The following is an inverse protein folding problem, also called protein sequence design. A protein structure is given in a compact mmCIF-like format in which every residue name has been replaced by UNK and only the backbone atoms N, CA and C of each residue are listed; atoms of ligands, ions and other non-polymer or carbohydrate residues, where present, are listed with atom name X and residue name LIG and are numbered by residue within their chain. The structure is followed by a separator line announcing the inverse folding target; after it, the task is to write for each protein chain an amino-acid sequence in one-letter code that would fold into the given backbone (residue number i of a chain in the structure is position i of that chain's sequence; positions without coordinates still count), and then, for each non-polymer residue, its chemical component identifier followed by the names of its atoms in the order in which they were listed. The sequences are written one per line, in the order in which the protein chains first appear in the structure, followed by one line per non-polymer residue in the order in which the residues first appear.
data_IF_289647717912
#
_entry.id   IF_289647717912
#
_cell.length_a   1.000
_cell.length_b   1.000
_cell.length_c   1.000
_cell.angle_alpha   90.00
_cell.angle_beta   90.00
_cell.angle_gamma   90.00
#
_symmetry.space_group_name_H-M   'P 1'
#
loop_
_entity.id
_entity.type
_entity.pdbx_description
1 polymer ?
#
# COMPACT_ATOMS: atom_id res chain seq x y z
N UNK A 1 14.90 -1.86 -2.00
CA UNK A 1 14.26 -0.83 -1.33
C UNK A 1 13.78 0.50 -2.33
N UNK A 2 14.63 0.83 -3.03
CA UNK A 2 14.92 2.26 -4.04
C UNK A 2 13.37 1.83 -5.09
N UNK A 3 13.12 0.91 -5.79
CA UNK A 3 12.26 0.51 -6.33
C UNK A 3 10.68 0.24 -6.12
N UNK A 4 10.59 -0.34 -5.15
CA UNK A 4 8.70 -0.49 -4.20
C UNK A 4 8.61 1.05 -4.20
N UNK A 5 9.29 1.74 -3.46
CA UNK A 5 8.56 3.46 -3.10
C UNK A 5 8.54 4.04 -4.83
N UNK A 6 9.62 4.24 -6.14
CA UNK A 6 9.26 4.65 -6.66
C UNK A 6 8.03 3.76 -7.51
N UNK A 7 7.88 2.50 -7.42
CA UNK A 7 6.98 2.05 -8.42
C UNK A 7 5.80 2.59 -7.64
N UNK A 8 5.70 2.70 -6.36
CA UNK A 8 4.35 2.80 -5.41
C UNK A 8 3.80 4.55 -5.77
N UNK A 9 4.74 5.55 -6.04
CA UNK A 9 4.78 6.55 -6.53
C UNK A 9 3.99 7.10 -7.97
N UNK A 10 4.94 5.82 -9.07
CA UNK A 10 4.44 5.93 -10.11
C UNK A 10 2.94 5.49 -10.07
N UNK A 11 2.31 4.25 -9.55
CA UNK A 11 0.77 3.86 -9.45
C UNK A 11 0.16 4.68 -8.74
N UNK A 12 0.33 5.33 -7.86
CA UNK A 12 -0.27 6.69 -7.39
C UNK A 12 -0.60 7.67 -8.56
N UNK A 13 0.22 8.17 -9.27
CA UNK A 13 0.16 9.13 -10.25
C UNK A 13 -0.25 8.77 -11.47
N UNK A 14 -0.31 7.60 -12.00
CA UNK A 14 -1.38 7.08 -12.48
C UNK A 14 -2.68 7.39 -12.27
N UNK A 15 -3.32 6.65 -11.35
CA UNK A 15 -4.38 6.66 -10.62
C UNK A 15 -5.62 8.04 -10.44
N UNK A 16 -4.46 9.48 -10.23
CA UNK A 16 -4.79 10.26 -9.88
C UNK A 16 -4.74 10.92 -11.29
N UNK A 17 -4.50 10.74 -12.58
CA UNK A 17 -3.98 11.16 -13.75
C UNK A 17 -4.76 10.67 -14.55
N UNK A 18 -6.01 9.41 -13.95
CA UNK A 18 -6.79 8.66 -15.07
C UNK A 18 -7.86 9.36 -15.05
N UNK A 19 -8.94 9.83 -15.85
CA UNK A 19 -9.95 10.09 -15.65
C UNK A 19 -11.38 9.26 -15.32
N UNK A 20 -10.72 7.99 -15.38
CA UNK A 20 -11.48 6.78 -14.80
C UNK A 20 -10.16 5.86 -13.65
N UNK A 21 -10.02 6.60 -12.32
CA UNK A 21 -9.41 5.78 -11.50
C UNK A 21 -9.72 4.55 -10.90
N UNK A 22 -8.65 3.42 -10.86
CA UNK A 22 -9.20 2.39 -10.94
C UNK A 22 -8.27 1.13 -10.46
N UNK A 23 -8.43 0.51 -10.04
CA UNK A 23 -7.32 -0.82 -9.09
C UNK A 23 -6.35 -1.23 -10.27
N UNK A 24 -6.95 -1.14 -11.74
CA UNK A 24 -6.20 -1.66 -12.76
C UNK A 24 -5.08 -0.54 -13.44
N UNK A 25 -5.12 0.53 -13.19
CA UNK A 25 -4.78 1.45 -13.36
C UNK A 25 -3.48 1.57 -12.73
N UNK A 26 -3.75 1.64 -11.29
CA UNK A 26 -2.52 1.66 -10.32
C UNK A 26 -1.55 0.14 -10.75
N UNK A 27 -2.03 -1.06 -10.93
CA UNK A 27 -1.50 -2.20 -11.23
C UNK A 27 -0.42 -2.16 -11.98
N UNK A 28 -1.12 -1.71 -13.13
CA UNK A 28 -0.11 -1.55 -14.54
C UNK A 28 0.81 -0.60 -14.27
N UNK A 29 1.02 0.65 -13.40
CA UNK A 29 2.39 1.49 -13.49
C UNK A 29 3.03 0.86 -12.44
N UNK A 30 2.35 0.11 -11.55
CA UNK A 30 3.14 -0.30 -10.42
C UNK A 30 4.13 -1.59 -10.94
N UNK A 31 3.49 -2.18 -11.95
CA UNK A 31 4.43 -3.72 -12.66
C UNK A 31 5.34 -3.05 -13.08
N UNK A 32 4.79 -2.18 -14.46
CA UNK A 32 5.52 -1.47 -15.05
C UNK A 32 6.91 -0.73 -14.80
N UNK A 33 6.56 0.04 -13.56
CA UNK A 33 7.96 0.55 -12.77
C UNK A 33 8.92 -0.54 -11.75
N UNK A 34 8.28 -2.03 -12.09
CA UNK A 34 9.14 -2.73 -11.43
C UNK A 34 8.73 -2.63 -9.78
N UNK A 35 7.36 -2.84 -9.51
CA UNK A 35 7.15 -3.23 -8.12
C UNK A 35 6.78 -4.16 -7.78
N UNK A 36 6.33 -5.54 -8.15
CA UNK A 36 6.35 -6.65 -8.34
C UNK A 36 7.21 -7.38 -7.71
N UNK A 37 7.79 -7.77 -6.41
CA UNK A 37 9.43 -8.19 -5.74
C UNK A 37 8.77 -9.29 -5.30
N UNK A 38 9.81 -10.62 -5.28
CA UNK A 38 9.53 -11.54 -4.60
C UNK A 38 10.28 -11.73 -3.64
N UNK A 39 10.85 -11.81 -2.36
CA UNK A 39 12.23 -12.30 -1.72
C UNK A 39 12.92 -13.06 -2.04
N UNK A 40 14.33 -12.59 -2.08
CA UNK A 40 15.36 -13.84 -2.83
C UNK A 40 15.48 -13.96 -4.35
N UNK A 41 14.27 -13.62 -5.07
CA UNK A 41 14.53 -13.76 -6.71
C UNK A 41 15.29 -12.91 -6.96
N UNK A 42 16.49 -13.50 -7.77
CA UNK A 42 17.85 -12.65 -8.14
C UNK A 42 18.15 -12.43 -9.62
N UNK A 43 17.31 -13.16 -10.27
CA UNK A 43 16.85 -13.30 -12.49
C UNK A 43 15.66 -12.58 -12.11
N UNK A 44 14.71 -12.10 -11.29
CA UNK A 44 13.50 -11.02 -11.83
C UNK A 44 12.36 -12.19 -12.26
N UNK A 45 12.29 -13.04 -12.51
CA UNK A 45 11.40 -14.15 -13.47
C UNK A 45 10.57 -14.20 -12.80
N UNK A 46 10.83 -14.42 -11.09
CA UNK A 46 9.93 -14.62 -10.25
C UNK A 46 8.82 -13.39 -10.15
N UNK A 47 9.42 -12.10 -9.87
CA UNK A 47 8.93 -11.39 -9.71
C UNK A 47 7.90 -10.87 -11.30
N UNK A 48 8.73 -10.93 -12.12
CA UNK A 48 8.19 -11.05 -13.80
C UNK A 48 6.43 -11.60 -13.41
N UNK A 49 6.64 -12.77 -13.27
CA UNK A 49 5.39 -14.02 -13.35
C UNK A 49 4.49 -13.55 -11.82
N UNK A 50 4.60 -12.66 -11.13
CA UNK A 50 4.12 -12.43 -9.96
C UNK A 50 3.35 -10.80 -10.85
N UNK A 51 4.19 -10.34 -11.08
CA UNK A 51 3.19 -8.77 -12.03
C UNK A 51 2.14 -9.46 -12.81
N UNK A 52 2.48 -10.66 -13.65
CA UNK A 52 1.47 -11.17 -14.86
C UNK A 52 0.29 -11.95 -13.93
N UNK A 53 0.89 -12.10 -12.97
CA UNK A 53 -0.68 -12.70 -11.85
C UNK A 53 -1.44 -11.70 -11.32
N UNK A 54 -0.79 -10.55 -10.80
CA UNK A 54 -1.00 -9.59 -10.19
C UNK A 54 -2.41 -8.55 -11.42
N UNK A 55 -2.17 -8.06 -12.60
CA UNK A 55 -2.83 -8.24 -13.30
C UNK A 55 -3.71 -8.70 -13.50
N UNK A 56 -3.29 -9.87 -14.39
CA UNK A 56 -4.43 -10.87 -14.35
C UNK A 56 -5.97 -10.78 -13.18
N UNK A 57 -5.26 -10.90 -12.17
CA UNK A 57 -6.08 -11.25 -10.76
C UNK A 57 -7.18 -9.86 -10.61
N UNK A 58 -6.44 -8.84 -10.43
CA UNK A 58 -7.18 -7.39 -10.35
C UNK A 58 -7.83 -6.71 -11.62
N UNK A 59 -7.61 -7.48 -13.06
CA UNK A 59 -8.53 -7.28 -14.02
C UNK A 59 -9.64 -8.32 -13.51
N UNK A 60 -9.50 -9.23 -13.54
CA UNK A 60 -10.70 -9.96 -13.22
C UNK A 60 -11.56 -9.98 -12.11
N UNK A 61 -10.93 -8.91 -10.83
CA UNK A 61 -11.48 -8.12 -10.05
C UNK A 61 -11.69 -8.94 -9.06
N UNK A 62 -10.59 -9.85 -8.68
CA UNK A 62 -9.82 -10.45 -7.65
C UNK A 62 -9.93 -9.75 -6.71
N UNK A 63 -10.01 -9.86 -5.07
CA UNK A 63 -9.07 -9.37 -3.92
C UNK A 63 -8.38 -9.34 -2.98
N UNK A 64 -8.75 -11.17 -2.79
CA UNK A 64 -7.75 -11.60 -2.28
C UNK A 64 -7.61 -13.21 -3.06
N UNK A 65 -5.97 -13.69 -2.33
CA UNK A 65 -5.42 -14.94 -3.02
C UNK A 65 -4.87 -15.58 -1.71
N UNK A 66 -5.68 -16.58 -1.00
CA UNK A 66 -5.12 -16.80 0.09
C UNK A 66 -4.09 -18.01 0.23
N UNK A 67 -3.99 -18.47 -1.58
CA UNK A 67 -2.96 -19.90 -1.40
C UNK A 67 -1.67 -19.30 -2.18
N UNK A 68 -1.69 -17.91 -2.44
CA UNK A 68 -0.45 -17.20 -3.16
C UNK A 68 -0.09 -15.86 -2.15
N UNK A 69 0.76 -16.45 -1.30
CA UNK A 69 0.67 -14.88 -0.19
C UNK A 69 1.66 -13.74 -0.68
N UNK A 70 2.18 -14.17 -1.92
CA UNK A 70 2.96 -13.28 -2.72
C UNK A 70 2.49 -12.19 -3.20
N UNK A 71 0.77 -12.96 -4.09
CA UNK A 71 0.37 -12.53 -4.51
C UNK A 71 -0.98 -11.78 -3.67
N UNK A 72 -1.16 -12.01 -2.97
CA UNK A 72 -2.35 -11.67 -1.61
C UNK A 72 -1.67 -10.33 -1.03
N UNK A 73 -0.25 -10.14 -1.18
CA UNK A 73 0.35 -8.72 -0.24
C UNK A 73 0.00 -7.61 -1.54
N UNK A 74 0.36 -7.93 -2.67
CA UNK A 74 0.29 -7.47 -3.89
C UNK A 74 -0.95 -7.35 -4.14
N UNK A 75 -1.92 -7.63 -3.84
CA UNK A 75 -3.22 -7.65 -4.27
C UNK A 75 -4.04 -6.41 -3.20
N UNK A 76 -3.33 -6.71 -1.70
CA UNK A 76 -3.46 -5.29 -0.71
C UNK A 76 -3.31 -3.76 -0.81
N UNK A 77 -1.84 -4.18 -1.70
CA UNK A 77 -1.29 -3.16 -2.08
C UNK A 77 -1.68 -2.33 -3.03
N UNK A 78 -2.22 -2.90 -4.01
CA UNK A 78 -3.10 -2.19 -5.20
C UNK A 78 -3.96 -1.81 -4.63
N UNK A 79 -4.72 -2.40 -3.58
CA UNK A 79 -6.44 -1.74 -3.20
C UNK A 79 -5.45 -0.60 -2.06
N UNK A 80 -5.00 -0.39 -1.38
CA UNK A 80 -4.83 0.63 -0.12
C UNK A 80 -4.04 1.34 -0.83
N UNK A 81 -3.14 1.04 -1.71
CA UNK A 81 -2.24 2.42 -2.80
C UNK A 81 -3.49 3.22 -3.72
N UNK A 82 -4.29 2.50 -4.22
CA UNK A 82 -5.37 3.02 -4.80
C UNK A 82 -6.28 3.76 -4.20
N UNK A 83 -6.39 3.24 -2.68
CA UNK A 83 -7.50 3.88 -1.77
C UNK A 83 -6.77 5.61 -1.49
N UNK A 84 -5.71 5.04 -1.12
CA UNK A 84 -4.65 6.27 -0.58
C UNK A 84 -4.49 7.36 -1.60
N UNK A 85 -4.28 7.06 -3.19
CA UNK A 85 -4.51 8.17 -4.61
C UNK A 85 -5.59 8.70 -4.83
N UNK A 86 -6.70 7.89 -4.17
CA UNK A 86 -7.88 8.78 -4.12
C UNK A 86 -8.31 9.42 -3.17
N UNK A 87 -7.47 9.84 -2.02
CA UNK A 87 -8.07 10.57 -0.72
C UNK A 87 -7.03 11.49 -0.74
N UNK A 88 -6.10 11.52 -1.36
CA UNK A 88 -4.94 12.38 -1.80
C UNK A 88 -5.81 13.76 -2.01
N UNK A 89 -6.07 14.04 -2.96
CA UNK A 89 -7.34 14.96 -3.56
C UNK A 89 -8.13 15.06 -2.57
N UNK A 90 -9.08 14.22 -1.68
CA UNK A 90 -10.19 14.65 -0.53
C UNK A 90 -9.49 15.66 0.53
N UNK A 91 -10.02 17.23 0.45
CA UNK A 91 -9.99 17.83 1.93
C UNK A 91 -9.94 17.67 2.72
N UNK A 92 -10.92 16.66 2.86
CA UNK A 92 -11.66 16.50 4.42
C UNK A 92 -10.25 15.19 4.95
N UNK A 93 -9.93 14.53 4.34
CA UNK A 93 -8.84 13.60 4.72
C UNK A 93 -7.24 14.21 5.05
N UNK A 94 -7.12 14.39 6.13
CA UNK A 94 -5.93 14.94 6.45
C UNK A 94 -4.47 13.77 6.80
N UNK A 95 -4.94 12.71 7.48
CA UNK A 95 -4.01 11.62 7.17
C UNK A 95 -4.68 9.95 7.39
N UNK A 96 -3.60 9.34 7.34
CA UNK A 96 -3.95 8.22 7.94
C UNK A 96 -3.56 7.52 8.93
N UNK A 97 -4.42 6.63 10.12
CA UNK A 97 -3.82 6.02 11.32
C UNK A 97 -3.26 4.59 10.89
N UNK A 98 -2.46 4.08 10.57
CA UNK A 98 -2.26 3.01 10.77
C UNK A 98 -2.25 1.74 12.15
N UNK A 99 -3.18 1.05 11.74
CA UNK A 99 -3.83 0.12 13.08
C UNK A 99 -3.22 -0.95 12.50
N UNK A 100 -2.32 -1.94 13.08
CA UNK A 100 -1.55 -3.01 13.43
C UNK A 100 -2.73 -4.23 14.02
N UNK A 101 -2.73 -5.19 13.24
CA UNK A 101 -3.05 -6.09 14.37
C UNK A 101 -2.31 -6.50 15.93
N UNK A 102 -3.07 -7.47 16.77
CA UNK A 102 -2.53 -7.44 17.82
C UNK A 102 -1.08 -8.32 17.93
N UNK A 103 -1.10 -9.23 16.86
CA UNK A 103 -0.05 -10.39 16.70
C UNK A 103 1.01 -9.41 16.31
N UNK A 104 0.88 -8.55 15.83
CA UNK A 104 2.47 -7.52 15.66
C UNK A 104 2.47 -6.56 16.57
N UNK A 105 1.98 -6.58 17.43
CA UNK A 105 2.12 -5.53 18.44
C UNK A 105 3.47 -6.28 19.20
N UNK A 106 3.46 -7.37 19.51
CA UNK A 106 4.40 -8.08 20.44
C UNK A 106 5.98 -7.93 19.43
N UNK A 107 5.99 -7.40 18.29
CA UNK A 107 7.33 -6.92 17.96
C UNK A 107 7.64 -5.77 17.95
N UNK A 108 8.64 -5.80 19.16
CA UNK A 108 9.29 -3.89 19.33
C UNK A 108 9.43 -3.08 18.19
N UNK A 109 9.94 -3.17 16.52
CA UNK A 109 9.94 -2.58 15.74
C UNK A 109 9.02 -1.88 15.00
N UNK A 110 7.63 -3.31 15.02
CA UNK A 110 6.49 -2.75 14.55
C UNK A 110 5.65 -1.86 15.21
N UNK A 111 5.79 -2.07 16.74
CA UNK A 111 5.09 -0.90 17.88
C UNK A 111 5.99 0.14 17.67
N UNK A 112 7.39 0.52 17.64
CA UNK A 112 7.64 1.76 17.60
C UNK A 112 7.29 2.25 16.45
N UNK A 113 6.70 1.36 15.20
CA UNK A 113 6.25 2.42 13.78
C UNK A 113 4.58 2.73 14.24
N UNK A 114 4.11 2.15 15.03
CA UNK A 114 2.94 2.32 15.37
C UNK A 114 2.67 3.63 16.20
N UNK A 115 3.75 3.60 17.13
CA UNK A 115 3.91 4.98 18.02
C UNK A 115 5.06 6.22 17.17
N UNK A 116 5.22 6.30 16.12
CA UNK A 116 6.18 7.09 15.30
C UNK A 116 4.91 8.64 14.97
N UNK A 117 5.33 9.79 15.37
CA UNK A 117 4.47 10.98 15.02
C UNK A 117 5.29 11.88 14.16
N UNK A 118 4.45 12.25 13.07
CA UNK A 118 5.21 13.03 12.65
C UNK A 118 4.13 14.37 12.05
N UNK A 119 4.11 14.47 13.51
CA UNK A 119 3.20 16.16 13.86
C UNK A 119 1.44 16.18 14.10
N UNK A 120 0.81 14.54 13.32
CA UNK A 120 -0.53 14.56 13.56
C UNK A 120 -0.92 13.90 15.01
N UNK A 121 0.14 13.26 15.22
CA UNK A 121 -0.51 12.51 16.19
C UNK A 121 0.50 11.01 16.11
N UNK A 122 0.59 9.96 16.84
CA UNK A 122 0.85 8.88 17.30
C UNK A 122 0.58 7.98 16.10
N UNK A 123 0.91 7.85 15.37
CA UNK A 123 0.72 6.65 14.08
C UNK A 123 -0.21 7.03 13.14
N UNK A 124 -0.01 8.17 13.04
CA UNK A 124 -0.59 9.35 11.63
C UNK A 124 0.29 9.53 10.68
N UNK A 125 0.28 8.86 9.94
CA UNK A 125 0.71 9.72 8.53
C UNK A 125 0.28 10.22 7.15
N UNK A 126 0.86 11.04 7.18
CA UNK A 126 0.18 12.34 5.79
C UNK A 126 0.14 11.18 4.47
N UNK A 127 -1.05 11.97 4.09
CA UNK A 127 -1.33 11.37 2.36
C UNK A 127 -0.52 11.11 1.69
N UNK A 128 0.59 12.34 2.02
CA UNK A 128 1.93 11.62 0.69
C UNK A 128 2.80 10.83 1.14
N UNK A 129 2.77 10.08 2.34
CA UNK A 129 3.51 9.71 2.63
C UNK A 129 3.65 8.10 1.85
N UNK A 130 4.91 7.76 1.27
CA UNK A 130 4.55 6.38 1.06
C UNK A 130 5.24 5.30 2.21
N UNK A 131 4.46 4.79 2.41
CA UNK A 131 5.12 3.79 3.78
C UNK A 131 5.17 2.24 3.14
N UNK A 132 6.39 1.57 3.03
CA UNK A 132 7.34 -0.01 2.69
C UNK A 132 6.92 -0.77 4.22
N UNK A 133 5.78 -1.05 4.41
CA UNK A 133 5.82 -1.56 5.81
C UNK A 133 7.02 -2.99 5.61
N UNK A 134 7.05 -3.45 7.18
CA UNK A 134 7.94 -4.86 7.17
C UNK A 134 7.07 -6.28 6.71
N UNK A 135 7.14 -7.53 6.69
CA UNK A 135 6.39 -8.52 6.58
C UNK A 135 5.62 -9.07 7.71
N UNK A 136 6.18 -8.23 9.06
CA UNK A 136 5.83 -8.72 10.45
C UNK A 136 4.76 -7.70 10.24
N UNK A 137 4.47 -6.46 9.72
CA UNK A 137 2.95 -5.78 9.95
C UNK A 137 1.80 -6.27 9.01
N UNK A 138 1.92 -7.38 8.48
CA UNK A 138 0.77 -8.19 7.31
C UNK A 138 -0.48 -8.34 8.50
N UNK A 139 -1.27 -7.82 7.46
CA UNK A 139 -2.61 -7.44 7.93
C UNK A 139 -3.05 -5.97 8.47
N UNK A 140 -2.12 -5.20 8.48
CA UNK A 140 -2.11 -3.56 9.04
C UNK A 140 -2.97 -3.30 8.08
N UNK A 141 -4.11 -2.23 8.97
CA UNK A 141 -4.84 -1.61 7.70
C UNK A 141 -4.33 0.36 8.05
N UNK A 142 -5.12 0.82 7.00
CA UNK A 142 -4.52 2.69 6.88
C UNK A 142 -5.87 2.99 6.95
N UNK A 143 -6.46 3.49 7.89
CA UNK A 143 -7.71 4.42 8.04
C UNK A 143 -7.58 5.84 8.04
N UNK A 144 -8.47 6.15 7.40
CA UNK A 144 -8.82 7.72 6.98
C UNK A 144 -8.91 8.89 8.27
N UNK A 145 -8.44 9.33 8.13
CA UNK A 145 -8.78 10.31 9.45
C UNK A 145 -9.16 11.89 9.12
N UNK A 146 -9.68 12.35 9.37
CA UNK A 146 -10.51 13.59 8.97
C UNK A 146 -10.09 14.77 10.30
N UNK A 147 -9.98 16.01 10.34
CA UNK A 147 -9.79 17.19 10.93
C UNK A 147 -10.47 16.91 12.38
N UNK A 148 -12.26 16.56 12.18
CA UNK A 148 -12.91 16.28 13.26
C UNK A 148 -12.29 14.84 14.08
N UNK A 149 -11.45 14.25 13.50
CA UNK A 149 -10.71 13.13 14.74
C UNK A 149 -9.85 13.58 15.52
N UNK A 150 -9.03 14.47 15.28
CA UNK A 150 -8.11 15.00 15.81
C UNK A 150 -8.44 15.98 16.93
N UNK A 151 -9.60 16.81 16.58
CA UNK A 151 -9.52 17.61 17.60
C UNK A 151 -10.52 17.25 19.13
N UNK A 152 -10.44 15.77 19.40
CA UNK A 152 -10.76 15.42 20.62
C UNK A 152 -9.78 14.95 21.87
#
# INVERSE_FOLDING_TARGET
MARIRDAVAAGRQAVRQSARPDRLTFARAFVDAGGAQVPGDRSGDASGALGERLLTAVASGQSAASTDADLERELQRVQTETDWALALDDERIIGFLLDLPDSAMDIPTVEALAHQSQGLGPGIFRKADILVLQPECDGARFIPVTEHDIEC
#
